data_IF_989975507455
#
_entry.id   IF_989975507455
#
_cell.length_a   1.000
_cell.length_b   1.000
_cell.length_c   1.000
_cell.angle_alpha   90.00
_cell.angle_beta   90.00
_cell.angle_gamma   90.00
#
_symmetry.space_group_name_H-M   'P 1'
#
loop_
_entity.id
_entity.type
_entity.pdbx_description
1 polymer ?
#
# COMPACT_ATOMS: atom_id res chain seq x y z
N UNK A 1 0.85 -8.82 -1.29
CA UNK A 1 1.02 -8.94 -0.30
C UNK A 1 2.31 -8.83 0.46
N UNK A 2 2.64 -8.72 1.53
CA UNK A 2 4.55 -9.10 1.84
C UNK A 2 4.60 -10.26 1.64
N UNK A 3 5.59 -11.18 2.36
CA UNK A 3 5.68 -12.54 2.71
C UNK A 3 6.33 -12.69 4.21
N UNK A 4 6.53 -13.16 4.82
CA UNK A 4 7.11 -13.63 6.34
C UNK A 4 8.83 -13.72 6.68
N UNK A 5 9.50 -13.67 5.64
CA UNK A 5 10.77 -13.20 5.28
C UNK A 5 10.76 -12.32 4.26
N UNK A 6 10.84 -11.41 4.56
CA UNK A 6 11.25 -9.68 3.67
C UNK A 6 12.19 -9.55 4.11
N UNK A 7 12.57 -8.28 2.69
CA UNK A 7 13.81 -7.30 3.01
C UNK A 7 12.95 -5.85 3.16
N UNK A 8 13.71 -5.03 3.07
CA UNK A 8 13.34 -3.17 2.88
C UNK A 8 12.86 -2.68 1.43
N UNK A 9 12.69 -3.83 0.57
CA UNK A 9 12.48 -3.65 -0.63
C UNK A 9 10.84 -3.48 -0.89
N UNK A 10 10.56 -2.46 -1.62
CA UNK A 10 9.42 -1.87 -1.49
C UNK A 10 8.23 -1.91 -2.56
N UNK A 11 8.71 -2.84 -3.81
CA UNK A 11 8.09 -2.74 -4.75
C UNK A 11 6.76 -3.57 -4.88
N UNK A 12 6.43 -3.86 -3.87
CA UNK A 12 4.59 -4.30 -3.39
C UNK A 12 4.10 -2.91 -3.16
N UNK A 13 4.75 -2.35 -2.91
CA UNK A 13 3.60 -0.58 -2.74
C UNK A 13 3.62 0.47 -3.88
N UNK A 14 4.29 0.25 -4.77
CA UNK A 14 4.58 0.85 -6.37
C UNK A 14 3.33 0.24 -7.07
N UNK A 15 3.69 -1.29 -7.15
CA UNK A 15 2.71 -2.16 -7.47
C UNK A 15 1.07 -2.30 -7.67
N UNK A 16 0.73 -2.15 -6.10
CA UNK A 16 -0.26 -1.84 -5.44
C UNK A 16 -1.13 -0.59 -6.11
N UNK A 17 -0.55 0.84 -6.16
CA UNK A 17 -0.83 1.95 -6.30
C UNK A 17 -0.48 1.91 -8.31
N UNK A 18 -0.04 1.39 -8.77
CA UNK A 18 0.67 1.23 -10.42
C UNK A 18 -0.87 0.53 -10.50
N UNK A 19 -1.43 -0.80 -10.42
CA UNK A 19 -2.67 -1.66 -11.61
C UNK A 19 -3.86 -1.06 -10.26
N UNK A 20 -4.23 -0.02 -9.38
CA UNK A 20 -5.08 0.55 -8.56
C UNK A 20 -5.58 -0.44 -7.90
N UNK A 21 -4.59 -1.27 -6.81
CA UNK A 21 -5.32 -2.71 -6.17
C UNK A 21 -6.03 -2.29 -5.82
N UNK A 22 -6.58 -1.23 -4.63
CA UNK A 22 -7.50 -0.19 -3.77
C UNK A 22 -7.18 -1.29 -2.37
N UNK A 23 -6.03 -2.27 -2.33
CA UNK A 23 -5.85 -2.72 -1.08
C UNK A 23 -4.57 -3.60 -0.67
N UNK A 24 -3.97 -3.31 -0.07
CA UNK A 24 -2.09 -4.00 0.57
C UNK A 24 -2.23 -4.48 1.73
N UNK A 25 -1.98 -5.43 1.67
CA UNK A 25 -1.27 -6.03 3.23
C UNK A 25 0.23 -6.16 3.28
N UNK A 26 0.69 -5.15 3.79
CA UNK A 26 2.26 -5.51 4.23
C UNK A 26 2.68 -5.68 5.68
N UNK A 27 1.43 -6.29 6.73
CA UNK A 27 1.96 -6.59 7.81
C UNK A 27 2.05 -5.29 8.99
N UNK A 28 1.87 -5.57 10.57
CA UNK A 28 2.37 -4.67 11.14
C UNK A 28 2.94 -3.23 10.75
N UNK A 29 2.95 -2.27 11.45
CA UNK A 29 3.70 -0.98 11.57
C UNK A 29 4.62 -1.05 12.60
N UNK A 30 5.42 -2.42 12.08
CA UNK A 30 6.45 -2.80 13.51
C UNK A 30 7.47 -3.74 12.65
N UNK A 31 8.73 -3.61 12.49
CA UNK A 31 10.06 -3.96 11.89
C UNK A 31 10.18 -3.15 10.67
N UNK A 32 11.59 -3.02 10.58
CA UNK A 32 12.21 -2.16 9.46
C UNK A 32 11.33 -2.17 7.78
N UNK A 33 11.61 -3.83 7.96
CA UNK A 33 11.03 -4.25 6.31
C UNK A 33 9.59 -4.04 6.06
N UNK A 34 8.57 -3.82 7.26
CA UNK A 34 7.36 -3.85 6.80
C UNK A 34 6.78 -2.47 6.91
N UNK A 35 7.88 -1.59 7.50
CA UNK A 35 7.45 -0.33 7.77
C UNK A 35 7.70 0.70 6.60
N UNK A 36 8.94 -0.10 5.60
CA UNK A 36 9.88 -0.15 4.60
C UNK A 36 8.26 0.75 3.58
N UNK A 37 7.53 0.04 3.47
CA UNK A 37 6.60 -0.03 2.57
C UNK A 37 5.51 0.79 2.83
N UNK A 38 5.11 1.13 4.02
CA UNK A 38 3.97 2.68 4.57
C UNK A 38 5.03 3.08 4.10
N UNK A 39 5.86 3.93 4.90
CA UNK A 39 6.75 4.80 4.09
C UNK A 39 7.33 4.94 2.22
N UNK A 40 6.83 3.87 2.16
CA UNK A 40 6.57 4.12 0.45
C UNK A 40 5.28 4.60 -0.19
N UNK A 41 4.44 4.01 0.45
CA UNK A 41 3.11 4.69 0.55
C UNK A 41 2.91 6.14 0.57
N UNK A 42 3.71 6.63 1.78
CA UNK A 42 3.58 8.14 1.86
C UNK A 42 3.91 8.66 0.82
N UNK A 43 5.39 8.55 0.38
CA UNK A 43 6.01 9.13 -0.84
C UNK A 43 5.04 9.01 -2.03
N UNK A 44 5.00 8.38 -2.32
CA UNK A 44 3.92 7.92 -3.60
C UNK A 44 2.31 8.99 -3.65
N UNK A 45 2.00 9.21 -2.20
CA UNK A 45 1.33 9.93 -1.90
C UNK A 45 1.22 11.42 -2.13
N UNK A 46 2.66 11.40 -1.63
CA UNK A 46 3.30 12.77 -1.58
C UNK A 46 3.58 13.08 -3.16
N UNK A 47 3.93 12.21 -4.06
CA UNK A 47 4.49 12.87 -5.41
C UNK A 47 3.25 13.01 -6.37
N UNK A 48 2.06 11.94 -6.21
CA UNK A 48 1.04 12.10 -6.61
C UNK A 48 -0.02 13.67 -6.12
N UNK A 49 0.65 13.88 -4.95
CA UNK A 49 -0.17 15.40 -4.60
C UNK A 49 -2.10 15.54 -5.18
N UNK A 50 -2.29 15.84 -5.49
CA UNK A 50 -3.75 16.77 -5.59
C UNK A 50 -4.54 15.30 -6.75
N UNK A 51 -3.67 14.54 -6.89
CA UNK A 51 -3.74 13.60 -8.09
C UNK A 51 -3.91 12.22 -7.41
N UNK A 52 -3.81 12.63 -5.94
CA UNK A 52 -3.63 11.30 -4.90
C UNK A 52 -5.36 10.55 -4.45
N UNK A 53 -5.77 9.27 -4.58
CA UNK A 53 -7.15 9.22 -4.00
C UNK A 53 -6.95 8.01 -2.92
N UNK A 54 -7.02 8.11 -1.49
CA UNK A 54 -7.73 7.25 -0.86
C UNK A 54 -9.01 6.61 -0.72
N UNK A 55 -9.37 5.46 -1.58
CA UNK A 55 -10.53 5.04 -1.76
C UNK A 55 -11.69 4.17 -0.53
N UNK A 56 -11.04 3.63 0.37
CA UNK A 56 -11.56 4.00 1.79
C UNK A 56 -12.41 2.95 1.54
N UNK A 57 -13.79 2.45 1.98
CA UNK A 57 -14.71 1.10 2.11
C UNK A 57 -14.68 1.06 0.44
N UNK A 58 -14.48 2.19 -0.30
CA UNK A 58 -14.95 2.14 -1.62
C UNK A 58 -14.06 0.85 -2.45
N UNK A 59 -12.84 0.36 -1.84
CA UNK A 59 -12.03 -0.65 -1.89
C UNK A 59 -12.52 -2.31 -1.79
N UNK A 60 -13.90 -2.09 -1.52
CA UNK A 60 -14.81 -3.76 -1.40
C UNK A 60 -15.71 -3.70 -2.40
N UNK A 61 -15.58 -3.67 -3.67
CA UNK A 61 -17.01 -3.52 -4.49
C UNK A 61 -17.72 -4.64 -5.03
N UNK A 62 -16.94 -5.93 -4.11
CA UNK A 62 -17.90 -7.08 -3.89
C UNK A 62 -18.61 -7.49 -2.61
N UNK A 63 -18.33 -6.57 -1.65
CA UNK A 63 -19.44 -6.41 -0.51
C UNK A 63 -20.42 -5.46 -0.68
N UNK A 64 -21.65 -6.19 -0.83
CA UNK A 64 -22.89 -5.79 -0.55
C UNK A 64 -23.42 -5.70 1.02
N UNK A 65 -23.86 -4.79 1.61
CA UNK A 65 -24.36 -5.09 2.93
C UNK A 65 -25.56 -5.50 2.84
#
# INVERSE_FOLDING_TARGET
SHRSGETEDTTIADLAVAVNSGQIKSGAPARSERVAKYNQLLRIEEELGEAAEFIGAAAFPRFSA
#
